data_IF_158993678318
#
_entry.id   IF_158993678318
#
_cell.length_a   1.000
_cell.length_b   1.000
_cell.length_c   1.000
_cell.angle_alpha   90.00
_cell.angle_beta   90.00
_cell.angle_gamma   90.00
#
_symmetry.space_group_name_H-M   'P 1'
#
loop_
_entity.id
_entity.type
_entity.pdbx_description
1 polymer ?
#
# COMPACT_ATOMS: atom_id res chain seq x y z
N UNK A 1 10.79 -9.21 8.78
CA UNK A 1 10.83 -8.14 9.24
C UNK A 1 9.82 -8.32 10.82
N UNK A 2 9.99 -8.39 11.83
CA UNK A 2 9.20 -8.61 13.08
C UNK A 2 7.76 -7.52 12.90
N UNK A 3 6.37 -7.52 13.47
CA UNK A 3 5.28 -6.84 13.09
C UNK A 3 5.55 -5.27 14.06
N UNK A 4 6.14 -5.35 14.74
CA UNK A 4 6.43 -4.21 15.43
C UNK A 4 7.46 -3.76 14.44
N UNK A 5 8.95 -3.81 13.94
CA UNK A 5 9.65 -2.97 13.96
C UNK A 5 8.82 -2.66 12.02
N UNK A 6 7.65 -3.69 11.31
CA UNK A 6 7.52 -2.89 10.59
C UNK A 6 6.50 -1.85 10.83
N UNK A 7 5.18 -2.34 11.78
CA UNK A 7 4.47 -0.89 12.23
C UNK A 7 5.76 0.19 12.26
N UNK A 8 6.68 -0.03 13.05
CA UNK A 8 7.30 1.80 13.06
C UNK A 8 8.19 2.26 12.18
N UNK A 9 8.03 1.53 11.36
CA UNK A 9 8.95 2.14 10.05
C UNK A 9 7.71 2.70 9.21
N UNK A 10 6.65 1.81 9.05
CA UNK A 10 5.32 2.82 8.84
C UNK A 10 4.91 4.26 9.06
N UNK A 11 4.98 4.24 10.51
CA UNK A 11 5.09 5.24 11.28
C UNK A 11 6.01 6.44 10.91
N UNK A 12 7.27 5.79 10.88
CA UNK A 12 8.75 6.52 10.80
C UNK A 12 9.08 7.16 9.29
N UNK A 13 8.90 6.28 8.70
CA UNK A 13 9.17 6.54 7.12
C UNK A 13 8.56 6.97 6.39
N UNK A 14 6.96 6.11 6.36
CA UNK A 14 6.11 6.35 5.68
C UNK A 14 4.95 7.48 5.70
N UNK A 15 4.57 7.47 6.92
CA UNK A 15 3.85 8.59 7.16
C UNK A 15 4.52 9.85 7.81
N UNK A 16 5.67 9.74 8.26
CA UNK A 16 6.69 10.77 8.82
C UNK A 16 6.71 11.77 6.67
N UNK A 17 6.94 11.22 6.02
CA UNK A 17 7.36 11.71 4.82
C UNK A 17 6.43 12.07 4.07
N UNK A 18 5.09 11.77 4.24
CA UNK A 18 3.99 11.89 3.40
C UNK A 18 3.12 12.88 2.78
N UNK A 19 3.25 14.10 3.72
CA UNK A 19 2.77 15.15 3.84
C UNK A 19 4.08 16.12 2.95
N UNK A 20 5.29 15.61 3.00
CA UNK A 20 6.40 16.15 1.99
C UNK A 20 6.27 15.77 0.76
N UNK A 21 6.15 14.33 0.78
CA UNK A 21 6.21 13.99 -0.61
C UNK A 21 4.62 14.22 -1.50
N UNK A 22 3.19 14.65 -1.10
CA UNK A 22 2.21 15.17 -1.55
C UNK A 22 2.64 16.56 -2.13
N UNK A 23 3.29 17.31 -1.26
CA UNK A 23 3.75 18.79 -1.55
C UNK A 23 5.00 19.06 -2.50
N UNK A 24 5.50 18.00 -2.85
CA UNK A 24 6.00 18.11 -3.68
C UNK A 24 5.56 17.94 -5.52
N UNK A 25 4.33 17.42 -5.44
CA UNK A 25 3.88 17.01 -6.69
C UNK A 25 3.41 18.35 -7.39
N UNK A 26 3.02 18.07 -8.26
CA UNK A 26 2.32 19.83 -8.85
C UNK A 26 0.98 19.87 -8.66
N UNK A 27 0.38 20.75 -8.62
CA UNK A 27 -0.63 21.45 -7.49
C UNK A 27 -1.57 20.47 -7.76
N UNK A 28 -2.12 20.51 -8.91
CA UNK A 28 -3.13 20.06 -10.41
C UNK A 28 -3.13 18.36 -10.03
N UNK A 29 -2.48 17.99 -10.16
CA UNK A 29 -1.77 16.56 -10.18
C UNK A 29 -2.40 15.95 -8.48
N UNK A 30 -2.01 16.82 -7.37
CA UNK A 30 -1.89 16.39 -6.05
C UNK A 30 -3.32 16.67 -5.88
N UNK A 31 -3.99 17.45 -6.25
CA UNK A 31 -5.84 17.35 -5.99
C UNK A 31 -6.81 16.55 -7.01
N UNK A 32 -6.20 16.09 -8.20
CA UNK A 32 -6.58 14.99 -9.03
C UNK A 32 -6.59 14.01 -8.30
N UNK A 33 -5.39 13.18 -7.94
CA UNK A 33 -4.93 12.07 -6.61
C UNK A 33 -6.14 12.10 -5.83
N UNK A 34 -5.92 13.12 -4.61
CA UNK A 34 -6.99 13.80 -3.45
C UNK A 34 -8.34 13.35 -3.85
N UNK A 35 -9.23 13.99 -4.92
CA UNK A 35 -10.17 13.78 -5.51
C UNK A 35 -10.78 12.60 -6.32
N UNK A 36 -9.79 12.00 -6.40
CA UNK A 36 -9.99 10.29 -6.79
C UNK A 36 -10.33 9.93 -6.06
N UNK A 37 -9.80 9.86 -4.46
CA UNK A 37 -9.89 8.74 -3.06
C UNK A 37 -11.39 9.54 -2.62
N UNK A 38 -12.27 10.48 -3.30
CA UNK A 38 -13.48 10.96 -2.72
C UNK A 38 -13.23 12.46 -1.34
N UNK A 39 -12.21 12.65 -1.53
CA UNK A 39 -12.03 14.30 -0.75
C UNK A 39 -11.63 15.05 -1.19
N UNK A 40 -12.16 16.49 -1.01
CA UNK A 40 -11.89 17.55 -1.18
C UNK A 40 -10.66 18.28 -1.33
N UNK A 41 -9.98 18.07 -0.20
CA UNK A 41 -8.91 18.53 0.41
C UNK A 41 -8.00 17.61 0.61
N UNK A 42 -6.58 17.61 0.81
CA UNK A 42 -5.77 16.48 0.96
C UNK A 42 -5.50 16.54 2.84
N UNK A 43 -6.14 17.67 2.96
CA UNK A 43 -6.16 17.97 5.00
C UNK A 43 -7.05 16.64 5.03
N UNK A 44 -8.72 17.25 4.45
CA UNK A 44 -10.01 16.45 5.02
C UNK A 44 -9.61 14.98 4.53
N UNK A 45 -8.38 14.35 3.58
CA UNK A 45 -8.40 12.79 3.73
C UNK A 45 -7.31 12.49 4.50
N UNK A 46 -6.80 13.65 5.20
CA UNK A 46 -5.40 13.29 6.69
C UNK A 46 -6.24 13.68 8.03
N UNK A 47 -7.38 14.06 7.93
CA UNK A 47 -8.20 14.21 9.08
C UNK A 47 -8.94 12.99 9.43
N UNK A 48 -9.47 12.19 8.15
CA UNK A 48 -9.90 11.06 7.89
C UNK A 48 -9.03 9.68 8.84
N UNK A 49 -7.51 9.78 8.37
CA UNK A 49 -6.61 9.29 9.06
C UNK A 49 -6.55 9.68 10.37
N UNK A 50 -6.56 10.63 10.80
CA UNK A 50 -5.79 10.84 12.01
C UNK A 50 -6.94 10.20 13.02
N UNK A 51 -8.46 10.59 12.39
CA UNK A 51 -9.26 10.14 13.47
C UNK A 51 -9.12 8.47 13.80
N UNK A 52 -8.91 7.93 12.68
CA UNK A 52 -9.18 6.47 13.02
C UNK A 52 -7.55 5.85 14.02
N UNK A 53 -6.64 6.91 14.23
CA UNK A 53 -5.36 6.53 14.93
C UNK A 53 -6.19 6.93 16.24
N UNK A 54 -6.55 8.34 16.08
CA UNK A 54 -7.49 8.79 17.46
C UNK A 54 -8.16 7.58 17.77
N UNK A 55 -9.20 6.83 17.53
CA UNK A 55 -9.91 5.74 18.03
C UNK A 55 -9.40 4.66 17.80
N UNK A 56 -7.94 4.06 17.44
CA UNK A 56 -7.02 2.79 16.93
C UNK A 56 -6.57 2.50 18.43
N UNK A 57 -5.68 3.64 18.51
CA UNK A 57 -4.65 3.69 19.69
C UNK A 57 -4.90 3.57 20.96
N UNK A 58 -5.95 3.99 21.14
CA UNK A 58 -6.60 3.74 22.80
C UNK A 58 -6.79 2.07 23.08
N UNK A 59 -7.56 1.80 21.95
CA UNK A 59 -8.02 0.24 21.80
C UNK A 59 -6.22 -0.60 21.99
N UNK A 60 -6.03 -0.13 21.22
CA UNK A 60 -4.83 -0.74 20.97
C UNK A 60 -3.94 -1.02 22.15
N UNK A 61 -3.52 0.25 22.66
CA UNK A 61 -3.18 0.05 24.18
C UNK A 61 -3.83 -0.63 25.34
N UNK A 62 -5.41 -0.51 24.98
CA UNK A 62 -6.10 -1.03 26.30
C UNK A 62 -5.88 -2.50 25.85
N UNK A 63 -5.43 -3.00 24.34
CA UNK A 63 -5.85 -4.96 24.46
C UNK A 63 -4.02 -4.92 24.89
N UNK A 64 -2.81 -4.51 24.58
CA UNK A 64 -1.56 -4.44 24.66
C UNK A 64 -1.46 -4.31 26.46
N UNK A 65 -1.96 -3.44 27.09
CA UNK A 65 -2.20 -3.95 28.96
C UNK A 65 -3.53 -4.43 29.72
N UNK A 66 -4.20 -5.31 28.49
CA UNK A 66 -5.40 -6.08 28.85
C UNK A 66 -6.22 -5.61 30.13
N UNK A 67 -6.75 -4.58 29.55
CA UNK A 67 -7.50 -3.27 29.92
C UNK A 67 -9.33 -3.53 29.61
N UNK A 68 -9.93 -3.20 30.20
CA UNK A 68 -11.20 -3.47 29.06
C UNK A 68 -11.52 -2.05 28.12
N UNK A 69 -11.98 -1.65 27.44
CA UNK A 69 -12.18 -1.35 26.06
C UNK A 69 -13.60 -1.45 25.90
N UNK A 70 -13.85 -0.12 25.35
CA UNK A 70 -15.29 -0.45 24.60
C UNK A 70 -15.07 -1.20 23.30
N UNK A 71 -16.33 -1.76 23.12
CA UNK A 71 -15.95 -2.45 21.82
C UNK A 71 -17.30 -1.28 20.45
N UNK A 72 -17.51 -0.60 20.01
CA UNK A 72 -17.84 0.08 19.19
C UNK A 72 -18.32 -0.56 18.06
N UNK A 73 -19.18 -0.62 17.01
CA UNK A 73 -19.85 -1.05 16.42
C UNK A 73 -19.91 0.43 15.43
N UNK A 74 -18.93 0.46 14.18
CA UNK A 74 -18.82 1.67 13.16
C UNK A 74 -19.76 1.64 12.15
N UNK A 75 -20.82 2.66 12.18
CA UNK A 75 -21.24 3.39 10.70
C UNK A 75 -20.17 3.69 10.41
N UNK A 76 -19.39 3.16 9.23
CA UNK A 76 -18.17 3.71 8.93
C UNK A 76 -18.28 5.24 7.96
N UNK A 77 -19.24 5.19 7.02
CA UNK A 77 -19.45 6.37 6.29
C UNK A 77 -19.92 7.62 7.58
N UNK A 78 -20.34 7.43 8.40
CA UNK A 78 -20.88 8.48 9.75
C UNK A 78 -19.88 8.90 10.40
N UNK A 79 -18.67 7.81 10.43
CA UNK A 79 -17.49 8.07 11.22
C UNK A 79 -16.40 8.73 10.70
N UNK A 80 -16.59 8.74 9.13
CA UNK A 80 -15.57 9.11 8.42
C UNK A 80 -15.87 10.67 8.21
N UNK A 81 -17.54 11.09 8.28
CA UNK A 81 -18.07 11.93 7.70
C UNK A 81 -18.02 12.89 8.77
N UNK A 82 -17.94 12.51 10.18
CA UNK A 82 -17.70 13.52 11.49
C UNK A 82 -16.04 13.53 11.69
N UNK A 83 -15.14 12.76 11.19
CA UNK A 83 -13.67 13.01 10.77
C UNK A 83 -13.13 14.29 10.54
N UNK A 84 -13.97 14.72 8.89
CA UNK A 84 -13.76 15.46 8.24
C UNK A 84 -14.49 16.73 8.71
N UNK A 85 -15.78 16.73 9.07
CA UNK A 85 -16.44 17.62 9.91
C UNK A 85 -15.18 18.44 11.11
N UNK A 86 -15.48 17.31 12.20
CA UNK A 86 -14.22 18.29 13.64
C UNK A 86 -12.91 18.93 12.96
N UNK A 87 -12.34 18.61 11.79
CA UNK A 87 -11.19 19.39 11.59
C UNK A 87 -11.64 20.37 10.28
N UNK A 88 -12.92 20.58 9.81
CA UNK A 88 -13.05 21.33 8.20
C UNK A 88 -12.86 22.94 8.66
N UNK A 89 -12.78 23.38 10.15
CA UNK A 89 -12.70 24.76 10.17
C UNK A 89 -11.30 25.10 10.78
N UNK A 90 -11.10 24.08 10.90
CA UNK A 90 -8.84 24.57 11.51
C UNK A 90 -8.02 25.19 10.26
N UNK A 91 -7.14 25.67 10.80
CA UNK A 91 -6.04 26.30 9.56
C UNK A 91 -5.69 24.93 9.46
N UNK A 92 -4.73 25.00 8.18
CA UNK A 92 -3.83 23.91 7.78
C UNK A 92 -2.79 23.78 8.74
N UNK A 93 -2.31 25.00 8.54
CA UNK A 93 -0.91 24.82 9.09
C UNK A 93 -0.99 23.82 10.50
N UNK A 94 -2.17 24.83 11.19
CA UNK A 94 -1.95 24.16 12.47
C UNK A 94 -2.60 22.89 12.60
N UNK A 95 -3.25 22.14 11.32
CA UNK A 95 -4.38 21.10 11.64
C UNK A 95 -2.76 20.26 11.29
N UNK A 96 -1.76 20.63 10.17
CA UNK A 96 -0.90 19.57 9.98
C UNK A 96 0.20 19.79 10.99
N UNK A 97 0.46 20.24 11.89
CA UNK A 97 1.29 20.37 12.97
C UNK A 97 0.81 19.32 13.78
N UNK A 98 -0.74 19.45 14.00
CA UNK A 98 -1.55 18.40 15.27
C UNK A 98 -1.39 17.19 14.53
N UNK A 99 -1.59 17.00 13.21
CA UNK A 99 -1.39 15.38 12.49
C UNK A 99 0.22 14.86 13.00
N UNK A 100 1.22 15.33 13.11
CA UNK A 100 2.11 15.27 12.94
C UNK A 100 2.95 14.87 14.46
N UNK A 101 2.15 16.29 15.40
CA UNK A 101 2.57 15.68 16.88
C UNK A 101 1.51 14.01 17.34
N UNK A 102 0.27 13.98 16.61
CA UNK A 102 -0.28 12.52 16.90
C UNK A 102 0.43 11.73 16.26
N UNK A 103 0.82 11.38 15.20
CA UNK A 103 1.62 10.48 14.22
C UNK A 103 3.10 10.22 15.51
N UNK A 104 3.77 11.44 16.03
CA UNK A 104 5.31 11.04 16.89
C UNK A 104 4.46 10.47 18.70
N UNK A 105 3.60 10.56 18.42
CA UNK A 105 3.19 10.08 19.77
C UNK A 105 2.42 8.79 19.84
N UNK A 106 2.00 8.11 18.46
CA UNK A 106 2.12 6.60 18.03
C UNK A 106 3.08 6.41 17.63
N UNK A 107 3.85 6.85 17.41
CA UNK A 107 5.24 5.88 17.32
C UNK A 107 5.73 5.69 18.86
N UNK A 108 5.90 6.98 19.70
CA UNK A 108 5.77 6.74 21.23
C UNK A 108 5.70 5.65 21.74
N UNK A 109 4.39 5.62 21.59
CA UNK A 109 3.24 4.61 22.45
C UNK A 109 3.70 3.44 21.50
N UNK A 110 3.73 2.59 20.87
CA UNK A 110 3.59 1.62 19.95
C UNK A 110 4.93 0.96 20.63
N UNK A 111 6.26 1.99 20.16
CA UNK A 111 7.42 1.40 20.81
C UNK A 111 7.69 1.24 22.27
N UNK A 112 6.79 1.39 22.80
CA UNK A 112 6.51 1.66 24.72
C UNK A 112 6.05 0.50 25.19
N UNK A 113 5.11 -0.63 23.87
CA UNK A 113 4.29 -1.57 24.39
C UNK A 113 5.20 -2.78 24.71
N UNK A 114 4.48 -3.92 25.38
CA UNK A 114 5.45 -5.01 25.86
C UNK A 114 5.72 -5.77 24.43
N UNK A 115 6.66 -6.23 24.26
CA UNK A 115 6.62 -6.94 23.27
C UNK A 115 5.88 -8.00 23.07
N UNK A 116 5.31 -8.76 23.74
CA UNK A 116 4.18 -10.12 23.79
C UNK A 116 3.01 -9.12 23.21
N UNK A 117 2.34 -8.35 23.36
CA UNK A 117 1.37 -7.66 22.75
C UNK A 117 1.23 -7.57 21.26
N UNK A 118 2.61 -7.27 20.61
CA UNK A 118 2.65 -7.62 19.29
C UNK A 118 2.31 -8.86 18.60
N UNK A 119 2.61 -9.83 19.44
CA UNK A 119 1.77 -11.64 18.72
C UNK A 119 0.54 -11.50 19.08
N UNK A 120 -0.47 -10.89 19.75
CA UNK A 120 -1.74 -10.83 20.09
C UNK A 120 -2.63 -10.40 18.63
N UNK A 121 -3.05 -11.01 18.30
CA UNK A 121 -3.72 -10.87 16.64
C UNK A 121 -4.65 -9.92 16.73
N UNK A 122 -5.36 -9.39 17.91
CA UNK A 122 -6.30 -8.37 17.84
C UNK A 122 -5.27 -6.84 17.48
N UNK A 123 -4.23 -6.69 18.43
CA UNK A 123 -3.13 -6.03 18.26
C UNK A 123 -2.67 -5.72 17.15
N UNK A 124 -2.11 -6.87 16.03
CA UNK A 124 -1.70 -6.86 14.69
C UNK A 124 -2.77 -6.35 13.63
N UNK A 125 -4.15 -6.81 14.15
CA UNK A 125 -5.30 -6.30 13.09
C UNK A 125 -5.63 -5.17 12.72
N UNK A 126 -5.32 -4.55 14.70
CA UNK A 126 -5.47 -2.74 14.51
C UNK A 126 -4.18 -2.06 13.73
N UNK A 127 -3.17 -2.59 14.06
CA UNK A 127 -2.21 -1.76 13.61
C UNK A 127 -1.68 -2.11 12.04
N UNK A 128 -2.46 -3.23 11.82
CA UNK A 128 -2.26 -3.33 10.21
C UNK A 128 -3.62 -2.74 9.58
N UNK A 129 -4.37 -2.87 9.94
CA UNK A 129 -5.20 -1.70 9.48
C UNK A 129 -5.26 0.02 8.88
N UNK A 130 -4.88 0.37 10.48
CA UNK A 130 -4.79 2.10 10.79
C UNK A 130 -3.29 2.77 10.54
N UNK A 131 -2.55 1.31 10.92
CA UNK A 131 -1.45 2.37 9.94
C UNK A 131 -0.63 1.52 8.38
N UNK A 132 -0.59 0.81 8.25
CA UNK A 132 -0.25 -0.24 6.79
C UNK A 132 -1.53 -0.31 6.21
N UNK A 133 -2.65 -0.66 6.24
CA UNK A 133 -3.55 -0.93 5.10
C UNK A 133 -3.85 0.45 4.36
N UNK A 134 -4.23 1.33 5.58
CA UNK A 134 -4.43 2.98 5.26
C UNK A 134 -3.56 3.85 4.38
N UNK A 135 -2.04 3.15 4.51
CA UNK A 135 -1.21 3.94 3.74
C UNK A 135 -1.08 3.73 2.32
N UNK A 136 -1.54 2.49 1.95
CA UNK A 136 -1.87 2.28 0.85
C UNK A 136 -3.35 2.72 0.25
N UNK A 137 -4.35 2.31 1.10
CA UNK A 137 -5.51 2.94 0.71
C UNK A 137 -5.83 4.44 0.39
N UNK A 138 -5.48 4.92 1.24
CA UNK A 138 -4.74 6.34 0.79
C UNK A 138 -3.75 6.87 0.16
N UNK A 139 -3.34 6.03 -0.95
CA UNK A 139 -2.06 6.38 -1.69
C UNK A 139 -2.10 7.78 -2.19
N UNK A 140 -2.12 8.96 -2.10
CA UNK A 140 -1.80 9.92 -3.26
C UNK A 140 -0.32 10.29 -3.87
N UNK A 141 0.43 9.66 -2.74
CA UNK A 141 2.01 10.12 -2.80
C UNK A 141 2.86 8.84 -2.71
N UNK A 142 3.64 8.00 -3.39
CA UNK A 142 4.40 6.80 -3.55
C UNK A 142 6.02 7.04 -2.66
N UNK A 143 6.12 6.23 -1.72
CA UNK A 143 7.65 6.43 -1.46
C UNK A 143 7.99 5.27 -1.29
N UNK A 144 9.56 4.86 -1.57
CA UNK A 144 10.52 3.89 -2.01
C UNK A 144 10.49 2.61 -1.02
N UNK A 145 9.95 3.21 0.39
CA UNK A 145 9.33 2.46 1.37
C UNK A 145 8.10 1.58 1.28
N UNK A 146 7.07 2.13 1.23
CA UNK A 146 6.10 1.15 0.42
C UNK A 146 6.02 0.57 -0.72
N UNK A 147 6.68 0.91 -1.46
CA UNK A 147 7.21 -0.02 -2.45
C UNK A 147 7.81 -1.28 -2.38
N UNK A 148 8.67 -0.74 -1.50
CA UNK A 148 9.72 -2.10 -1.00
C UNK A 148 9.15 -2.87 -0.07
N UNK A 149 8.13 -2.68 0.60
CA UNK A 149 7.24 -3.10 1.86
C UNK A 149 6.81 -3.67 1.13
N UNK A 150 5.68 -3.44 0.51
CA UNK A 150 4.70 -3.99 -0.55
C UNK A 150 5.20 -5.21 -1.17
N UNK A 151 6.65 -5.03 -2.10
CA UNK A 151 6.95 -6.11 -2.58
C UNK A 151 7.51 -7.47 -1.37
N UNK A 152 8.17 -7.49 -0.15
CA UNK A 152 8.84 -7.72 0.31
C UNK A 152 7.96 -8.98 1.18
N UNK A 153 6.81 -8.05 2.08
CA UNK A 153 6.04 -8.75 2.79
C UNK A 153 4.48 -8.80 2.22
N UNK A 154 3.78 -8.26 1.28
CA UNK A 154 2.61 -8.31 0.43
C UNK A 154 2.89 -9.43 -0.45
N UNK A 155 3.40 -9.16 -1.60
CA UNK A 155 3.87 -9.80 -2.31
C UNK A 155 4.46 -11.47 -2.04
N UNK A 156 5.39 -11.14 -1.32
CA UNK A 156 6.51 -12.35 -0.35
C UNK A 156 5.33 -13.31 0.03
N UNK A 157 4.36 -13.25 0.48
CA UNK A 157 3.34 -13.95 0.71
C UNK A 157 2.27 -14.40 0.00
N UNK A 158 2.17 -13.92 -1.00
CA UNK A 158 0.72 -13.93 -1.76
C UNK A 158 0.54 -15.45 -2.16
N UNK A 159 1.66 -16.17 -2.90
CA UNK A 159 1.59 -17.66 -2.75
C UNK A 159 1.09 -18.63 -1.77
N UNK A 160 1.95 -18.15 -0.33
CA UNK A 160 1.63 -18.66 0.17
C UNK A 160 -0.02 -18.34 1.00
N UNK A 161 -0.16 -17.49 1.05
CA UNK A 161 -1.86 -16.86 0.85
C UNK A 161 -2.81 -17.92 0.63
N UNK A 162 -2.25 -17.58 -0.66
CA UNK A 162 -2.88 -18.61 -1.85
C UNK A 162 -3.71 -20.12 -1.51
N UNK A 163 -2.95 -20.63 -1.26
CA UNK A 163 -2.30 -21.64 -0.69
C UNK A 163 -3.02 -22.31 0.22
N UNK A 164 -3.24 -21.47 1.02
CA UNK A 164 -3.90 -21.45 2.58
C UNK A 164 -5.98 -20.86 2.01
N UNK A 165 -6.26 -20.38 1.11
CA UNK A 165 -7.30 -20.29 0.91
C UNK A 165 -8.40 -21.95 0.83
N UNK A 166 -9.28 -21.65 1.45
CA UNK A 166 -10.67 -22.68 1.26
C UNK A 166 -10.93 -22.86 -0.19
N UNK A 167 -11.60 -21.52 -0.37
CA UNK A 167 -11.55 -21.56 -1.70
C UNK A 167 -11.29 -20.81 -2.80
N UNK A 168 -10.06 -21.34 -3.19
CA UNK A 168 -9.30 -21.19 -4.14
C UNK A 168 -10.36 -20.56 -5.50
N UNK A 169 -11.35 -21.48 -6.17
CA UNK A 169 -12.14 -21.20 -7.27
C UNK A 169 -12.76 -19.87 -7.18
N UNK A 170 -13.34 -19.64 -6.29
CA UNK A 170 -14.00 -18.15 -5.96
C UNK A 170 -13.18 -17.69 -6.02
N UNK A 171 -12.05 -17.13 -5.16
CA UNK A 171 -11.24 -16.56 -5.73
C UNK A 171 -10.18 -15.71 -7.32
N UNK A 172 -10.45 -17.15 -7.83
CA UNK A 172 -9.82 -17.16 -9.77
C UNK A 172 -10.82 -16.47 -10.25
N UNK A 173 -12.11 -17.05 -10.23
CA UNK A 173 -13.32 -16.43 -11.09
C UNK A 173 -13.51 -15.24 -10.45
N UNK A 174 -13.23 -14.54 -9.62
CA UNK A 174 -13.33 -13.33 -9.32
C UNK A 174 -12.02 -12.48 -9.86
N UNK A 175 -10.99 -13.00 -9.78
CA UNK A 175 -9.94 -12.28 -10.51
C UNK A 175 -10.11 -12.46 -12.17
N UNK A 176 -11.24 -13.01 -12.65
CA UNK A 176 -11.25 -13.15 -14.00
C UNK A 176 -10.47 -14.43 -14.61
N UNK A 177 -9.72 -14.95 -14.21
CA UNK A 177 -8.50 -15.96 -14.36
C UNK A 177 -9.24 -17.62 -14.18
N UNK A 178 -8.12 -18.69 -14.97
CA UNK A 178 -9.16 -20.07 -14.69
C UNK A 178 -8.16 -20.44 -13.78
N UNK A 179 -6.76 -20.37 -13.35
CA UNK A 179 -6.01 -21.13 -12.71
C UNK A 179 -4.81 -20.08 -11.78
N UNK A 180 -4.19 -20.25 -10.74
CA UNK A 180 -3.36 -18.95 -10.19
C UNK A 180 -2.17 -18.85 -11.14
N UNK A 181 -1.58 -19.82 -11.81
CA UNK A 181 -0.73 -19.63 -13.03
C UNK A 181 -0.99 -18.52 -13.80
N UNK A 182 -2.29 -18.69 -14.43
CA UNK A 182 -2.47 -17.19 -15.21
C UNK A 182 -2.23 -16.19 -14.17
N UNK A 183 -2.98 -16.06 -12.97
CA UNK A 183 -2.55 -15.05 -12.06
C UNK A 183 -1.95 -14.64 -11.93
N UNK A 184 -0.47 -15.35 -11.30
CA UNK A 184 1.01 -14.96 -11.49
C UNK A 184 1.86 -14.54 -12.76
N UNK A 185 1.54 -15.34 -13.78
CA UNK A 185 1.32 -14.80 -15.01
C UNK A 185 1.67 -13.46 -15.37
N UNK A 186 0.16 -12.80 -15.10
CA UNK A 186 -0.30 -11.34 -15.44
C UNK A 186 0.54 -10.57 -14.41
N UNK A 187 0.58 -11.02 -13.33
CA UNK A 187 1.41 -10.10 -12.28
C UNK A 187 2.89 -10.01 -12.89
N UNK A 188 3.77 -10.62 -13.28
CA UNK A 188 4.79 -10.97 -13.77
C UNK A 188 5.53 -10.17 -14.97
N UNK A 189 4.14 -9.84 -15.88
CA UNK A 189 4.43 -9.05 -17.13
C UNK A 189 3.58 -7.83 -16.54
N UNK A 190 3.18 -7.20 -15.72
CA UNK A 190 2.97 -5.81 -15.78
C UNK A 190 4.46 -5.85 -15.35
N UNK A 191 5.21 -6.05 -14.23
CA UNK A 191 6.49 -6.42 -13.34
C UNK A 191 7.29 -6.04 -14.71
N UNK A 192 7.21 -6.91 -15.60
CA UNK A 192 8.62 -6.86 -16.67
C UNK A 192 8.01 -5.60 -17.40
N UNK A 193 7.31 -5.06 -17.62
CA UNK A 193 6.41 -3.83 -18.48
C UNK A 193 7.12 -2.83 -17.76
N UNK A 194 6.70 -2.59 -16.43
CA UNK A 194 6.85 -1.38 -15.63
C UNK A 194 8.42 -1.39 -15.71
N UNK A 195 9.32 -2.18 -15.04
CA UNK A 195 10.74 -2.20 -14.91
C UNK A 195 11.29 -1.85 -16.27
N UNK A 196 10.68 -2.57 -17.64
CA UNK A 196 11.70 -1.81 -18.75
C UNK A 196 11.44 0.23 -18.60
N UNK A 197 9.95 -0.05 -18.61
CA UNK A 197 10.13 1.57 -18.61
C UNK A 197 10.49 2.44 -17.81
N UNK A 198 10.73 2.12 -16.73
CA UNK A 198 11.40 2.93 -15.54
C UNK A 198 13.05 2.68 -16.03
N UNK A 199 13.55 1.59 -16.34
CA UNK A 199 15.08 1.74 -16.49
C UNK A 199 14.94 2.27 -17.94
N UNK A 200 14.45 2.57 -18.98
CA UNK A 200 14.53 3.43 -20.03
C UNK A 200 14.12 4.48 -19.42
N UNK A 201 13.69 5.20 -18.51
CA UNK A 201 13.08 6.33 -18.04
C UNK A 201 14.91 7.02 -17.45
N UNK A 202 14.99 6.37 -16.78
CA UNK A 202 16.23 6.38 -15.86
C UNK A 202 17.53 6.63 -17.14
N UNK A 203 17.30 6.16 -18.10
CA UNK A 203 18.57 6.18 -18.98
C UNK A 203 18.82 6.60 -19.99
N UNK A 204 17.55 7.19 -20.65
CA UNK A 204 17.16 8.18 -21.46
C UNK A 204 16.32 9.06 -21.37
N UNK A 205 16.59 10.32 -21.15
CA UNK A 205 15.48 11.76 -21.02
C UNK A 205 14.91 11.71 -22.11
N UNK A 206 14.76 11.23 -23.23
CA UNK A 206 13.96 11.30 -24.09
C UNK A 206 13.27 9.83 -24.50
N UNK A 207 13.41 9.04 -23.40
CA UNK A 207 12.48 7.42 -23.51
C UNK A 207 10.99 7.95 -23.40
N UNK A 208 10.31 7.42 -24.59
CA UNK A 208 9.45 7.14 -25.06
C UNK A 208 8.46 5.78 -24.82
N UNK A 209 7.51 5.77 -23.95
CA UNK A 209 6.64 4.32 -23.82
C UNK A 209 5.65 4.60 -24.70
N UNK A 210 5.12 3.88 -25.46
CA UNK A 210 3.89 3.40 -26.36
C UNK A 210 2.95 2.80 -25.61
N UNK A 211 1.53 3.26 -25.38
CA UNK A 211 0.61 2.36 -24.82
C UNK A 211 0.32 0.86 -25.75
N UNK A 212 0.35 0.42 -25.22
CA UNK A 212 -0.44 -1.06 -25.97
C UNK A 212 -1.92 -1.58 -25.92
N UNK A 213 -2.38 -2.02 -26.09
CA UNK A 213 -3.93 -2.50 -25.96
C UNK A 213 -3.85 -3.56 -25.01
N UNK A 214 -4.27 -2.77 -23.84
CA UNK A 214 -4.31 -3.72 -22.60
C UNK A 214 -5.27 -4.83 -22.82
N UNK A 215 -6.20 -5.25 -23.61
CA UNK A 215 -6.80 -6.34 -23.72
C UNK A 215 -5.71 -7.81 -24.47
N UNK A 216 -5.33 -6.87 -25.71
CA UNK A 216 -4.71 -7.86 -26.31
C UNK A 216 -3.32 -8.36 -25.72
N UNK A 217 -2.39 -7.33 -25.08
CA UNK A 217 -1.96 -7.86 -24.21
C UNK A 217 -1.74 -8.95 -23.12
N UNK A 218 -3.13 -8.60 -22.33
CA UNK A 218 -3.16 -9.58 -21.46
C UNK A 218 -3.71 -10.79 -22.19
N UNK A 219 -4.61 -11.12 -23.00
CA UNK A 219 -4.56 -12.35 -23.80
C UNK A 219 -3.23 -13.20 -24.32
N UNK A 220 -2.15 -12.29 -25.06
CA UNK A 220 -0.58 -13.06 -25.26
C UNK A 220 0.04 -13.59 -24.07
N UNK A 221 0.03 -12.78 -22.45
CA UNK A 221 0.14 -12.68 -21.45
C UNK A 221 -0.63 -14.53 -20.53
N UNK A 222 -1.81 -14.63 -20.95
CA UNK A 222 -2.42 -16.17 -20.77
C UNK A 222 -1.83 -16.88 -21.70
N UNK A 223 -1.26 -16.82 -23.37
CA UNK A 223 -0.92 -17.78 -24.05
C UNK A 223 0.63 -17.95 -23.85
N UNK A 224 1.26 -17.31 -23.49
CA UNK A 224 2.62 -16.79 -22.90
C UNK A 224 2.58 -18.41 -21.91
N UNK A 225 2.16 -18.16 -20.58
CA UNK A 225 2.08 -18.82 -19.59
C UNK A 225 1.55 -20.24 -19.38
N UNK A 226 0.43 -20.63 -20.13
CA UNK A 226 -0.31 -22.14 -20.63
C UNK A 226 0.53 -22.95 -21.09
N UNK A 227 1.80 -22.48 -21.36
CA UNK A 227 3.05 -23.17 -21.90
C UNK A 227 3.96 -23.97 -20.47
N UNK A 228 3.87 -23.45 -19.43
CA UNK A 228 4.44 -23.56 -18.08
C UNK A 228 3.62 -24.60 -17.76
N UNK A 229 4.48 -24.66 -15.87
CA UNK A 229 3.81 -25.60 -15.24
C UNK A 229 3.38 -24.87 -14.68
N UNK A 230 2.70 -24.91 -13.26
CA UNK A 230 2.41 -24.01 -12.13
C UNK A 230 3.39 -23.93 -11.53
N UNK A 231 4.00 -24.78 -11.00
CA UNK A 231 5.40 -24.39 -10.46
C UNK A 231 6.64 -23.92 -10.88
N UNK A 232 6.88 -23.31 -12.25
CA UNK A 232 7.55 -23.54 -13.31
C UNK A 232 7.03 -21.56 -12.79
N UNK A 233 6.11 -20.95 -13.03
CA UNK A 233 5.28 -19.75 -13.19
C UNK A 233 5.46 -18.90 -11.70
N UNK A 234 5.52 -20.08 -10.42
CA UNK A 234 6.10 -19.72 -9.15
C UNK A 234 7.27 -19.30 -8.95
N UNK A 235 8.12 -20.03 -9.49
CA UNK A 235 9.53 -19.81 -9.47
C UNK A 235 9.81 -18.75 -10.33
N UNK A 236 9.24 -18.45 -11.20
CA UNK A 236 9.42 -17.20 -12.30
C UNK A 236 8.85 -16.07 -11.61
N UNK A 237 7.54 -15.81 -10.85
CA UNK A 237 6.84 -15.22 -10.10
C UNK A 237 7.77 -14.44 -9.28
N UNK A 238 8.79 -15.27 -7.97
CA UNK A 238 9.59 -14.93 -7.03
C UNK A 238 10.78 -14.24 -7.69
N UNK A 239 11.50 -14.98 -8.63
CA UNK A 239 13.06 -14.13 -9.49
C UNK A 239 12.31 -12.83 -9.96
N UNK A 240 11.11 -12.78 -10.28
CA UNK A 240 10.93 -11.06 -10.60
C UNK A 240 10.06 -10.68 -9.60
N UNK A 241 10.00 -11.01 -8.72
CA UNK A 241 9.36 -9.96 -7.28
C UNK A 241 11.38 -9.40 -7.10
N UNK A 242 11.85 -10.87 -6.99
CA UNK A 242 13.59 -9.96 -6.40
C UNK A 242 14.32 -9.23 -7.15
N UNK A 243 13.95 -9.38 -8.85
CA UNK A 243 14.27 -8.40 -9.59
C UNK A 243 13.62 -7.13 -9.49
N UNK A 244 12.74 -6.83 -9.20
CA UNK A 244 11.57 -5.71 -8.94
C UNK A 244 11.85 -4.53 -7.38
N UNK A 245 12.62 -6.24 -6.42
CA UNK A 245 13.27 -4.99 -5.13
C UNK A 245 14.28 -4.88 -5.55
N UNK A 246 15.62 -5.41 -6.05
CA UNK A 246 16.41 -4.64 -7.20
C UNK A 246 16.63 -3.69 -8.06
N UNK A 247 15.72 -3.77 -8.75
CA UNK A 247 15.66 -2.31 -9.97
C UNK A 247 15.04 -1.27 -8.30
N UNK A 248 14.20 -1.51 -7.16
CA UNK A 248 14.06 -0.22 -6.60
C UNK A 248 15.09 -0.02 -5.42
N UNK A 249 15.17 -1.03 -5.36
CA UNK A 249 16.94 -0.86 -4.02
C UNK A 249 17.73 0.41 -5.12
N UNK A 250 18.16 0.24 -6.45
CA UNK A 250 18.92 0.58 -7.09
C UNK A 250 18.50 1.59 -7.55
N UNK A 251 17.46 2.07 -7.59
CA UNK A 251 16.85 3.87 -8.35
C UNK A 251 17.70 4.95 -7.82
N UNK A 252 17.82 5.90 -8.52
CA UNK A 252 18.18 7.29 -7.74
C UNK A 252 17.36 7.76 -6.94
N UNK A 253 18.12 8.49 -5.73
CA UNK A 253 17.03 9.37 -4.76
C UNK A 253 16.24 9.90 -5.02
N UNK A 254 16.18 10.50 -6.29
CA UNK A 254 15.22 11.24 -7.03
C UNK A 254 14.05 10.41 -7.92
N UNK A 255 14.07 9.08 -7.89
CA UNK A 255 13.02 8.52 -8.92
C UNK A 255 11.63 8.82 -8.91
N UNK A 256 11.37 8.93 -7.63
CA UNK A 256 10.04 9.21 -6.91
C UNK A 256 9.73 10.21 -6.76
N UNK A 257 10.56 10.99 -7.70
CA UNK A 257 10.21 12.53 -7.81
C UNK A 257 9.98 12.83 -9.07
N UNK A 258 9.73 11.44 -10.32
CA UNK A 258 9.64 11.40 -11.66
C UNK A 258 8.30 10.58 -11.50
N UNK A 259 7.57 11.84 -11.87
CA UNK A 259 5.98 11.21 -12.16
C UNK A 259 5.49 10.28 -12.90
N UNK A 260 6.48 9.95 -14.14
CA UNK A 260 5.98 8.49 -14.39
C UNK A 260 6.18 7.49 -13.85
N UNK A 261 7.91 7.55 -13.17
CA UNK A 261 8.32 6.45 -12.28
C UNK A 261 7.95 6.24 -11.65
N UNK A 262 6.84 7.30 -10.61
CA UNK A 262 6.20 7.10 -9.16
C UNK A 262 4.88 6.35 -9.45
N UNK A 263 4.60 6.79 -10.85
CA UNK A 263 3.01 6.37 -11.02
C UNK A 263 2.86 4.89 -11.43
N UNK A 264 3.93 4.41 -12.28
CA UNK A 264 3.92 2.94 -12.70
C UNK A 264 4.42 2.41 -11.53
N UNK A 265 5.36 2.68 -10.40
CA UNK A 265 5.44 1.84 -9.34
C UNK A 265 3.95 1.76 -8.52
N UNK A 266 3.71 2.71 -8.60
CA UNK A 266 2.74 2.72 -7.59
C UNK A 266 1.12 2.13 -8.01
N UNK A 267 0.74 2.27 -9.39
CA UNK A 267 0.09 1.12 -10.08
C UNK A 267 0.55 -0.26 -10.08
N UNK A 268 1.94 -0.31 -10.90
CA UNK A 268 1.83 -2.11 -10.82
C UNK A 268 2.32 -2.96 -9.78
N UNK A 269 2.74 -2.11 -8.60
CA UNK A 269 3.23 -2.40 -7.68
C UNK A 269 2.41 -2.70 -6.38
N UNK A 270 1.69 -1.35 -5.95
CA UNK A 270 0.78 -1.47 -4.54
C UNK A 270 -0.78 -1.60 -5.15
N UNK A 271 -1.26 -0.40 -5.74
CA UNK A 271 -2.61 -0.74 -6.27
C UNK A 271 -2.62 -2.00 -6.80
N UNK A 272 -2.46 -2.91 -7.35
CA UNK A 272 -1.83 -3.64 -8.29
C UNK A 272 -2.38 -5.11 -7.50
N UNK A 273 -1.50 -5.01 -5.76
CA UNK A 273 -1.55 -5.92 -5.39
C UNK A 273 -2.98 -6.01 -4.50
N UNK A 274 -3.01 -4.85 -4.29
CA UNK A 274 -4.76 -4.31 -3.72
C UNK A 274 -5.93 -4.87 -4.53
N UNK A 275 -5.59 -4.82 -5.77
CA UNK A 275 -7.16 -5.30 -6.87
C UNK A 275 -6.95 -6.79 -6.32
N UNK A 276 -5.52 -6.89 -6.43
CA UNK A 276 -5.62 -8.87 -6.53
C UNK A 276 -5.17 -9.69 -5.20
N UNK A 277 -5.32 -8.39 -4.10
CA UNK A 277 -5.12 -9.09 -2.47
C UNK A 277 -6.33 -10.24 -2.04
N UNK A 278 -5.45 -11.28 -1.46
CA UNK A 278 -6.30 -12.52 -1.25
C UNK A 278 -6.35 -12.14 0.42
N UNK A 279 -8.33 -11.59 0.70
CA UNK A 279 -8.68 -11.23 1.69
C UNK A 279 -8.91 -12.76 2.29
N UNK A 280 -8.26 -12.38 3.73
CA UNK A 280 -8.59 -13.47 4.78
C UNK A 280 -9.73 -13.06 5.49
#
# INVERSE_FOLDING_TARGET
MSNKQRTLDFIEIEWATYIERFNRLPVDVGVKRVNGQGYPRFRDMLAHILSWWEEAMPIILAIAEEREYERKKYDFDAFNAEAVARYKDWDEAEFLTHFEKMRQKAGADLRSMNEAAWENRRVRSWVNGVFIHHAREHLVALSRFLTLDTLENEWGTYIEDFSRLEDKSAFLKKQGVENFREMLGHVIEWWEMGARIIVGIVSDPNFKWVDVDTDAFNADVIAKYRKLSEEEVQKLFEIKRQDMIRLVQGLPDNAFSIGDIESWLAADMVEHFDEHAIKG
#
